data_IF_043118087706
#
_entry.id   IF_043118087706
#
_cell.length_a   1.000
_cell.length_b   1.000
_cell.length_c   1.000
_cell.angle_alpha   90.00
_cell.angle_beta   90.00
_cell.angle_gamma   90.00
#
_symmetry.space_group_name_H-M   'P 1'
#
loop_
_entity.id
_entity.type
_entity.pdbx_description
1 polymer ?
#
# COMPACT_ATOMS: atom_id res chain seq x y z
N UNK A 1 -38.33 45.80 -2.28
CA UNK A 1 -37.09 44.85 -1.83
C UNK A 1 -37.34 43.68 -2.74
N UNK A 2 -36.79 43.38 -3.64
CA UNK A 2 -37.35 41.86 -4.52
C UNK A 2 -35.83 41.33 -4.38
N UNK A 3 -36.15 40.37 -3.45
CA UNK A 3 -35.15 38.98 -3.52
C UNK A 3 -34.73 39.02 -4.67
N UNK A 4 -33.04 38.70 -5.13
CA UNK A 4 -32.53 38.33 -6.04
C UNK A 4 -32.13 36.83 -5.31
N UNK A 5 -32.93 36.11 -6.37
CA UNK A 5 -33.05 34.37 -5.93
C UNK A 5 -31.58 33.79 -6.96
N UNK A 6 -30.24 33.59 -6.27
CA UNK A 6 -29.54 33.17 -6.47
C UNK A 6 -29.70 32.00 -6.61
N UNK A 7 -28.94 31.29 -8.49
CA UNK A 7 -29.01 29.89 -9.01
C UNK A 7 -27.83 29.22 -8.15
N UNK A 8 -28.57 27.94 -7.53
CA UNK A 8 -27.53 26.88 -6.90
C UNK A 8 -27.16 25.57 -7.48
N UNK A 9 -27.36 25.58 -9.07
CA UNK A 9 -27.78 24.29 -9.27
C UNK A 9 -26.55 23.49 -9.51
N UNK A 10 -25.46 24.69 -9.47
CA UNK A 10 -24.05 23.84 -9.86
C UNK A 10 -23.47 23.52 -8.54
N UNK A 11 -23.88 24.30 -7.30
CA UNK A 11 -23.35 23.79 -6.10
C UNK A 11 -23.86 22.67 -5.93
N UNK A 12 -25.21 22.15 -5.77
CA UNK A 12 -26.13 21.33 -5.44
C UNK A 12 -25.32 19.87 -6.75
N UNK A 13 -24.91 20.37 -7.46
CA UNK A 13 -24.52 19.30 -8.18
C UNK A 13 -23.18 18.83 -8.65
N UNK A 14 -22.13 19.66 -7.64
CA UNK A 14 -21.36 19.53 -7.03
C UNK A 14 -21.42 18.78 -5.69
N UNK A 15 -21.88 19.09 -4.50
CA UNK A 15 -22.41 18.33 -3.60
C UNK A 15 -22.65 17.02 -3.98
N UNK A 16 -23.58 16.48 -4.85
CA UNK A 16 -24.06 15.60 -4.73
C UNK A 16 -23.01 14.29 -5.98
N UNK A 17 -21.89 15.02 -6.10
CA UNK A 17 -20.52 14.39 -6.99
C UNK A 17 -19.75 14.26 -6.17
N UNK A 18 -19.73 14.96 -5.01
CA UNK A 18 -18.48 14.65 -3.88
C UNK A 18 -19.21 13.53 -3.46
N UNK A 19 -20.92 13.59 -2.65
CA UNK A 19 -21.15 12.21 -1.57
C UNK A 19 -20.63 11.62 -2.44
N UNK A 20 -20.61 11.04 -3.77
CA UNK A 20 -21.10 9.83 -4.02
C UNK A 20 -19.49 9.65 -4.53
N UNK A 21 -18.45 10.13 -4.68
CA UNK A 21 -17.03 9.88 -5.88
C UNK A 21 -16.19 9.48 -4.26
N UNK A 22 -16.10 10.45 -3.30
CA UNK A 22 -15.17 10.36 -2.11
C UNK A 22 -15.53 9.01 -1.26
N UNK A 23 -16.62 7.79 -0.85
CA UNK A 23 -16.50 7.01 -0.40
C UNK A 23 -16.14 5.89 -1.23
N UNK A 24 -16.66 6.45 -2.53
CA UNK A 24 -16.11 5.38 -3.93
C UNK A 24 -14.40 5.43 -3.67
N UNK A 25 -13.71 6.59 -3.98
CA UNK A 25 -12.23 6.65 -4.24
C UNK A 25 -11.79 6.16 -2.77
N UNK A 26 -12.67 6.40 -1.61
CA UNK A 26 -11.52 5.56 -0.34
C UNK A 26 -11.57 3.74 -0.15
N UNK A 27 -12.42 3.63 -0.80
CA UNK A 27 -12.46 1.69 -1.15
C UNK A 27 -11.67 1.58 -2.21
N UNK A 28 -11.45 2.37 -3.05
CA UNK A 28 -10.41 1.94 -4.11
C UNK A 28 -9.06 2.08 -4.11
N UNK A 29 -8.67 3.00 -3.11
CA UNK A 29 -7.92 3.58 -2.31
C UNK A 29 -6.90 2.39 -1.29
N UNK A 30 -8.30 1.96 -0.47
CA UNK A 30 -8.08 0.79 0.13
C UNK A 30 -7.38 -0.85 -0.90
N UNK A 31 -8.26 -0.66 -1.71
CA UNK A 31 -7.65 -1.41 -2.62
C UNK A 31 -6.33 -1.70 -3.16
N UNK A 32 -5.83 -0.25 -3.67
CA UNK A 32 -4.65 0.35 -4.27
C UNK A 32 -3.42 -0.37 -2.88
N UNK A 33 -3.58 0.09 -1.94
CA UNK A 33 -3.39 -0.94 -0.85
C UNK A 33 -2.97 -1.91 -0.22
N UNK A 34 -4.11 -2.78 -0.43
CA UNK A 34 -3.78 -4.19 -0.50
C UNK A 34 -2.81 -4.63 -1.22
N UNK A 35 -3.45 -4.10 -2.49
CA UNK A 35 -2.33 -4.39 -3.67
C UNK A 35 -1.20 -4.52 -3.66
N UNK A 36 -0.78 -3.48 -3.55
CA UNK A 36 0.51 -3.23 -3.43
C UNK A 36 1.29 -3.77 -2.10
N UNK A 37 0.44 -3.85 -1.18
CA UNK A 37 1.27 -4.99 0.03
C UNK A 37 1.00 -6.27 -0.38
N UNK A 38 -0.05 -7.34 -1.53
CA UNK A 38 0.39 -8.26 -1.86
C UNK A 38 1.65 -8.38 -2.66
N UNK A 39 2.11 -7.73 -3.47
CA UNK A 39 3.00 -7.74 -4.67
C UNK A 39 4.40 -7.57 -4.00
N UNK A 40 3.91 -6.57 -3.06
CA UNK A 40 5.86 -6.30 -2.16
C UNK A 40 6.14 -7.41 -1.29
N UNK A 41 5.02 -8.11 -0.60
CA UNK A 41 5.20 -9.40 0.37
C UNK A 41 5.70 -10.46 -0.43
N UNK A 42 4.95 -10.88 -2.11
CA UNK A 42 5.72 -11.63 -2.89
C UNK A 42 7.07 -11.69 -3.49
N UNK A 43 6.97 -10.63 -3.76
CA UNK A 43 8.22 -9.89 -4.14
C UNK A 43 9.40 -10.02 -2.99
N UNK A 44 9.06 -9.71 -2.20
CA UNK A 44 10.14 -10.05 -0.72
C UNK A 44 10.15 -11.36 -0.58
N UNK A 45 9.08 -12.01 -0.49
CA UNK A 45 9.19 -14.18 -0.18
C UNK A 45 10.32 -14.44 -1.43
N UNK A 46 10.35 -13.92 -2.33
CA UNK A 46 11.05 -14.69 -3.97
C UNK A 46 12.41 -14.08 -3.44
N UNK A 47 12.53 -12.95 -3.45
CA UNK A 47 14.20 -12.32 -2.92
C UNK A 47 14.62 -13.00 -1.80
N UNK A 48 14.07 -13.59 -0.37
CA UNK A 48 14.51 -13.97 0.33
C UNK A 48 14.77 -15.57 0.74
N UNK A 49 13.78 -16.16 -0.71
CA UNK A 49 13.73 -17.86 -1.00
C UNK A 49 15.41 -17.92 -1.82
N UNK A 50 15.53 -16.86 -2.73
CA UNK A 50 16.88 -16.59 -3.34
C UNK A 50 18.28 -16.37 -2.72
N UNK A 51 17.90 -15.19 -2.04
CA UNK A 51 19.18 -14.45 -0.81
C UNK A 51 19.67 -15.59 -0.31
N UNK A 52 18.36 -16.32 0.54
CA UNK A 52 18.56 -16.94 2.09
C UNK A 52 19.01 -18.21 2.08
N UNK A 53 19.42 -19.02 0.68
CA UNK A 53 19.65 -20.18 0.59
C UNK A 53 19.10 -21.31 1.03
N UNK A 54 20.18 -22.10 1.56
CA UNK A 54 20.45 -23.21 2.52
C UNK A 54 19.74 -23.13 4.16
N UNK A 55 19.99 -21.55 4.66
CA UNK A 55 20.36 -21.20 6.12
C UNK A 55 18.77 -20.76 6.09
N UNK A 56 18.14 -19.60 5.75
CA UNK A 56 17.09 -18.83 5.71
C UNK A 56 16.01 -19.42 5.00
N UNK A 57 16.40 -19.58 3.53
CA UNK A 57 15.64 -19.31 1.95
C UNK A 57 14.01 -20.81 2.11
N UNK A 58 14.20 -20.97 3.35
CA UNK A 58 12.97 -22.27 3.76
C UNK A 58 11.62 -21.33 4.76
N UNK A 59 12.39 -21.27 5.55
CA UNK A 59 11.33 -21.17 6.89
C UNK A 59 10.94 -19.36 6.69
N UNK A 60 12.32 -18.69 6.83
CA UNK A 60 12.20 -16.87 7.18
C UNK A 60 10.99 -16.46 5.94
N UNK A 61 11.00 -16.80 4.83
CA UNK A 61 9.79 -16.23 3.75
C UNK A 61 8.94 -16.65 4.02
N UNK A 62 8.15 -17.75 4.60
CA UNK A 62 7.34 -17.87 5.08
C UNK A 62 6.46 -17.40 6.18
N UNK A 63 7.11 -16.80 6.82
CA UNK A 63 6.83 -15.71 7.91
C UNK A 63 6.39 -14.19 7.20
N UNK A 64 6.41 -14.31 6.27
CA UNK A 64 6.05 -12.97 5.70
C UNK A 64 4.79 -12.99 5.15
N UNK A 65 4.29 -11.62 6.00
CA UNK A 65 3.15 -11.36 5.98
C UNK A 65 2.88 -9.75 5.88
N UNK A 66 1.48 -9.06 5.70
CA UNK A 66 1.05 -7.99 6.09
C UNK A 66 -0.18 -7.70 6.33
N UNK A 67 0.03 -6.79 7.17
CA UNK A 67 -1.73 -6.15 8.05
C UNK A 67 -1.75 -4.31 7.35
N UNK A 68 -2.84 -4.36 7.32
CA UNK A 68 -3.91 -3.00 7.12
C UNK A 68 -4.33 -2.23 8.08
N UNK A 69 -4.03 -1.33 8.17
CA UNK A 69 -4.49 -0.27 9.13
C UNK A 69 -4.92 0.83 8.48
N UNK A 70 -6.17 1.39 8.89
CA UNK A 70 -6.93 3.12 8.48
C UNK A 70 -6.58 3.57 9.79
N UNK A 71 -6.16 4.96 9.22
CA UNK A 71 -6.25 5.95 10.25
C UNK A 71 -7.27 7.15 9.64
N UNK A 72 -8.47 6.89 10.70
CA UNK A 72 -8.99 7.81 9.95
C UNK A 72 -10.20 7.16 8.57
N UNK A 73 -10.93 8.22 8.24
CA UNK A 73 -11.33 7.33 7.11
C UNK A 73 -11.01 7.24 5.40
N UNK A 74 -10.02 7.72 5.49
CA UNK A 74 -9.31 8.55 4.02
C UNK A 74 -7.77 7.97 3.53
N UNK A 75 -7.33 7.38 5.08
CA UNK A 75 -5.38 7.17 5.01
C UNK A 75 -5.26 5.51 5.35
N UNK A 76 -4.86 4.85 4.19
CA UNK A 76 -4.99 3.32 4.43
C UNK A 76 -3.41 2.90 4.63
N UNK A 77 -2.61 2.60 5.35
CA UNK A 77 -1.44 1.93 5.18
C UNK A 77 -1.24 0.37 5.34
N UNK A 78 -0.08 0.01 4.80
CA UNK A 78 0.29 -1.27 5.08
C UNK A 78 1.59 -1.06 5.71
N UNK A 79 1.39 -2.46 6.35
CA UNK A 79 2.59 -2.55 7.60
C UNK A 79 2.88 -4.37 6.81
N UNK A 80 4.79 -4.30 5.98
CA UNK A 80 4.23 -5.58 5.26
C UNK A 80 5.97 -5.90 5.94
N UNK A 81 5.80 -7.49 6.23
CA UNK A 81 7.41 -7.73 7.26
C UNK A 81 7.44 -9.21 7.59
N UNK A 82 7.94 -9.42 8.22
CA UNK A 82 8.24 -11.33 8.68
C UNK A 82 7.34 -11.01 10.38
N UNK A 83 6.99 -12.16 10.54
CA UNK A 83 5.74 -11.91 11.64
C UNK A 83 7.26 -12.88 12.53
N UNK A 84 7.76 -12.39 13.79
CA UNK A 84 8.51 -12.29 14.64
C UNK A 84 8.17 -13.66 15.67
N UNK A 85 7.03 -13.63 15.57
CA UNK A 85 6.39 -15.22 16.45
C UNK A 85 6.64 -16.52 15.46
N UNK A 86 6.70 -16.19 14.10
CA UNK A 86 7.01 -17.11 13.21
C UNK A 86 8.96 -18.21 13.44
N UNK A 87 8.43 -19.06 12.81
CA UNK A 87 9.98 -19.74 12.80
C UNK A 87 11.22 -19.28 11.85
N UNK A 88 11.83 -18.91 12.26
CA UNK A 88 13.04 -17.68 12.14
C UNK A 88 12.43 -16.33 11.64
N UNK A 89 11.39 -15.99 11.66
CA UNK A 89 10.74 -14.57 12.04
C UNK A 89 11.29 -13.34 12.29
N UNK A 90 12.28 -13.62 13.47
CA UNK A 90 13.09 -12.97 14.10
C UNK A 90 14.62 -12.40 13.21
N UNK A 91 14.94 -13.07 12.61
CA UNK A 91 15.75 -13.11 11.34
C UNK A 91 15.73 -12.03 10.94
N UNK A 92 14.77 -11.91 10.42
CA UNK A 92 14.21 -10.68 9.58
C UNK A 92 14.78 -9.37 9.63
N UNK A 93 14.94 -8.59 11.16
CA UNK A 93 16.20 -7.40 11.26
C UNK A 93 17.51 -7.83 10.55
N UNK A 94 17.88 -8.79 11.28
CA UNK A 94 19.38 -8.87 10.51
C UNK A 94 19.66 -9.36 9.07
N UNK A 95 19.04 -10.49 8.38
CA UNK A 95 18.60 -10.10 7.24
C UNK A 95 18.49 -9.22 6.19
N UNK A 96 17.35 -8.40 6.41
CA UNK A 96 16.83 -7.03 5.64
C UNK A 96 18.49 -5.98 5.95
N UNK A 97 18.94 -5.68 7.17
CA UNK A 97 19.59 -4.73 7.70
C UNK A 97 21.09 -4.84 7.58
N UNK A 98 21.65 -6.25 7.91
CA UNK A 98 22.99 -6.85 7.74
C UNK A 98 23.28 -7.15 9.42
N UNK A 99 24.55 -6.99 9.44
CA UNK A 99 25.07 -7.35 11.11
C UNK A 99 26.70 -7.09 10.51
N UNK A 100 26.94 -7.22 11.75
CA UNK A 100 28.96 -6.52 12.08
C UNK A 100 29.29 -7.70 11.04
N UNK A 101 29.28 -8.62 10.42
CA UNK A 101 29.79 -10.01 10.07
C UNK A 101 28.87 -10.15 8.56
N UNK A 102 27.74 -9.84 8.54
CA UNK A 102 26.92 -10.40 7.45
C UNK A 102 26.21 -9.29 6.60
N UNK A 103 26.39 -8.96 5.08
CA UNK A 103 25.91 -7.76 4.56
C UNK A 103 24.39 -7.72 4.21
N UNK A 104 23.71 -6.62 4.66
CA UNK A 104 22.52 -6.71 4.00
C UNK A 104 21.52 -7.62 2.98
N UNK A 105 20.28 -8.50 3.29
CA UNK A 105 19.83 -9.05 1.87
C UNK A 105 19.16 -7.73 1.16
N UNK A 106 19.26 -6.79 1.93
CA UNK A 106 17.52 -6.18 1.55
C UNK A 106 16.85 -6.46 0.35
N UNK A 107 16.07 -8.02 0.78
CA UNK A 107 15.23 -7.95 0.23
C UNK A 107 13.42 -7.45 0.01
N UNK A 108 13.75 -7.11 1.43
CA UNK A 108 11.87 -6.20 1.74
C UNK A 108 12.62 -4.81 0.46
N UNK A 109 13.40 -4.26 1.09
CA UNK A 109 13.97 -2.86 0.38
C UNK A 109 13.56 -3.14 -1.36
N UNK A 110 14.32 -3.96 -2.00
CA UNK A 110 14.11 -4.42 -3.21
C UNK A 110 12.39 -4.96 -3.70
N UNK A 111 12.23 -5.24 -2.78
CA UNK A 111 10.28 -5.23 -3.06
C UNK A 111 9.71 -4.09 -2.87
N UNK A 112 9.81 -3.29 -2.24
CA UNK A 112 9.86 -1.60 -2.20
C UNK A 112 9.64 -1.17 -3.29
N UNK A 113 11.04 -0.90 -3.52
CA UNK A 113 11.40 -0.19 -5.40
C UNK A 113 11.06 -0.86 -5.87
N UNK A 114 10.45 -2.20 -6.17
CA UNK A 114 10.08 -2.41 -7.64
C UNK A 114 8.16 -2.19 -7.52
N UNK A 115 7.65 -1.92 -6.29
CA UNK A 115 6.17 -1.87 -6.49
C UNK A 115 5.90 -0.27 -6.53
N UNK A 116 6.91 0.23 -6.13
CA UNK A 116 6.56 1.90 -6.03
C UNK A 116 6.19 2.87 -6.86
N UNK A 117 6.15 2.59 -8.01
CA UNK A 117 5.87 3.51 -9.15
C UNK A 117 4.80 2.37 -9.71
N UNK A 118 4.61 1.19 -9.52
CA UNK A 118 2.67 0.57 -10.32
C UNK A 118 2.00 1.49 -8.82
N UNK A 119 2.41 1.15 -7.91
CA UNK A 119 1.80 1.82 -6.44
C UNK A 119 1.52 3.52 -6.61
N UNK A 120 2.01 4.20 -7.12
CA UNK A 120 2.55 5.52 -7.34
C UNK A 120 1.20 5.60 -8.62
N UNK A 121 1.36 5.43 -9.68
CA UNK A 121 0.32 5.15 -10.86
C UNK A 121 -0.72 5.10 -10.22
N UNK A 122 -0.99 4.21 -9.64
CA UNK A 122 -2.47 3.60 -9.41
C UNK A 122 -3.11 4.45 -8.61
N UNK A 123 -2.66 5.47 -7.67
CA UNK A 123 -3.06 6.23 -6.53
C UNK A 123 -3.12 7.42 -7.49
N UNK A 124 -2.39 7.84 -8.43
CA UNK A 124 -2.83 8.79 -9.15
C UNK A 124 -3.93 9.02 -10.41
N UNK A 125 -4.09 7.65 -10.97
CA UNK A 125 -5.45 7.51 -11.91
C UNK A 125 -6.80 7.33 -10.89
N UNK A 126 -6.44 6.79 -9.42
CA UNK A 126 -7.86 7.26 -8.08
C UNK A 126 -7.80 8.61 -7.90
N UNK A 127 -6.94 9.62 -7.93
CA UNK A 127 -6.84 10.68 -7.56
C UNK A 127 -7.74 11.74 -9.17
N UNK A 128 -6.96 11.13 -10.07
CA UNK A 128 -7.75 11.81 -11.52
C UNK A 128 -9.04 10.95 -11.89
N UNK A 129 -9.62 9.94 -11.47
CA UNK A 129 -10.90 9.74 -11.67
C UNK A 129 -11.69 10.20 -10.28
N UNK A 130 -11.65 10.65 -9.29
CA UNK A 130 -11.96 11.25 -8.32
C UNK A 130 -12.11 12.73 -8.41
N UNK A 131 -11.36 13.17 -8.61
CA UNK A 131 -11.40 14.83 -9.54
C UNK A 131 -11.64 14.94 -10.80
N UNK A 132 -11.97 13.63 -11.67
CA UNK A 132 -12.31 13.69 -13.09
C UNK A 132 -13.95 14.14 -12.76
N UNK A 133 -14.14 15.78 -12.56
CA UNK A 133 -15.59 16.60 -13.09
C UNK A 133 -15.57 16.75 -14.94
N UNK A 134 -16.09 15.89 -15.05
CA UNK A 134 -16.08 16.42 -17.22
C UNK A 134 -16.24 14.96 -17.84
N UNK A 135 -17.37 14.02 -17.49
CA UNK A 135 -17.87 13.94 -18.90
C UNK A 135 -19.23 14.06 -19.12
#
# INVERSE_FOLDING_TARGET
MTSARFDMSDVRRLERHLARSIPRIRREARRVVVRGAINVKQDWRANAQASGRKHAGRLYPRTLGYDIAGYGPDIWAATIGPDKGGPQGPLGAILEYGSVHNPPHRDGGRALDAELPRFEAQMELLAQRGLAWWN
#
